data_IF_697321044319
#
_entry.id   IF_697321044319
#
_cell.length_a   1.000
_cell.length_b   1.000
_cell.length_c   1.000
_cell.angle_alpha   90.00
_cell.angle_beta   90.00
_cell.angle_gamma   90.00
#
_symmetry.space_group_name_H-M   'P 1'
#
loop_
_entity.id
_entity.type
_entity.pdbx_description
1 polymer ?
#
# COMPACT_ATOMS: atom_id res chain seq x y z
N UNK A 1 26.11 -12.24 8.00
CA UNK A 1 25.68 -10.38 7.87
C UNK A 1 24.16 -10.92 9.17
N UNK A 2 23.91 -11.92 9.85
CA UNK A 2 22.90 -11.76 11.38
C UNK A 2 23.57 -10.97 12.14
N UNK A 3 24.70 -10.55 12.49
CA UNK A 3 24.51 -9.63 13.76
C UNK A 3 24.05 -8.30 13.49
N UNK A 4 24.44 -7.81 11.97
CA UNK A 4 24.08 -6.18 11.82
C UNK A 4 22.40 -5.79 11.83
N UNK A 5 21.55 -7.08 11.22
CA UNK A 5 19.63 -7.14 11.88
C UNK A 5 19.34 -7.05 13.34
N UNK A 6 20.29 -8.09 13.96
CA UNK A 6 19.61 -8.08 15.18
C UNK A 6 20.28 -7.01 16.10
N UNK A 7 21.11 -5.73 15.52
CA UNK A 7 21.43 -4.54 16.26
C UNK A 7 20.52 -2.98 15.69
N UNK A 8 20.54 -3.47 14.93
CA UNK A 8 19.56 -2.32 14.00
C UNK A 8 17.89 -2.60 14.97
N UNK A 9 17.38 -3.80 15.00
CA UNK A 9 16.17 -4.50 15.70
C UNK A 9 16.04 -4.08 17.05
N UNK A 10 17.36 -4.22 17.61
CA UNK A 10 17.60 -3.34 19.61
C UNK A 10 17.46 -2.00 19.27
N UNK A 11 18.34 -1.61 18.47
CA UNK A 11 18.69 -0.26 18.60
C UNK A 11 17.01 0.76 19.18
N UNK A 12 16.10 0.12 17.48
CA UNK A 12 14.47 0.87 17.12
C UNK A 12 13.56 0.30 18.39
N UNK A 13 14.20 -1.05 19.21
CA UNK A 13 13.16 -1.32 20.04
C UNK A 13 13.44 -0.49 21.74
N UNK A 14 14.98 -0.08 21.48
CA UNK A 14 15.35 0.85 22.69
C UNK A 14 14.94 2.22 22.71
N UNK A 15 14.70 2.68 21.22
CA UNK A 15 14.37 4.32 21.17
C UNK A 15 12.78 4.39 21.06
N UNK A 16 11.79 3.13 20.93
CA UNK A 16 10.83 2.97 21.03
C UNK A 16 10.14 2.74 22.00
N UNK A 17 11.22 2.15 23.24
CA UNK A 17 11.24 2.24 24.61
C UNK A 17 11.37 3.53 25.56
N UNK A 18 12.10 4.26 24.93
CA UNK A 18 12.55 5.48 25.86
C UNK A 18 11.93 6.42 24.90
N UNK A 19 11.34 6.27 23.72
CA UNK A 19 10.41 7.16 23.92
C UNK A 19 9.09 7.18 24.70
N UNK A 20 8.60 5.77 24.77
CA UNK A 20 7.18 5.63 25.49
C UNK A 20 7.25 5.82 26.92
N UNK A 21 8.78 5.73 27.06
CA UNK A 21 8.59 6.28 28.69
C UNK A 21 9.12 7.69 28.87
N UNK A 22 9.28 8.88 28.10
CA UNK A 22 9.22 10.20 27.82
C UNK A 22 7.91 10.49 28.46
N UNK A 23 6.85 9.78 27.36
CA UNK A 23 5.52 10.04 27.52
C UNK A 23 4.69 9.92 28.31
N UNK A 24 5.29 8.88 29.11
CA UNK A 24 4.74 8.32 30.57
C UNK A 24 5.17 9.29 31.51
N UNK A 25 6.54 9.33 31.66
CA UNK A 25 6.94 10.72 32.70
C UNK A 25 6.41 12.35 32.38
N UNK A 26 6.37 12.56 31.81
CA UNK A 26 6.11 13.82 31.36
C UNK A 26 4.47 14.02 30.72
N UNK A 27 3.78 14.54 32.18
CA UNK A 27 2.39 14.97 32.06
C UNK A 27 2.36 16.05 30.94
N UNK A 28 2.99 17.23 30.64
CA UNK A 28 2.88 17.90 29.94
C UNK A 28 3.22 17.83 28.14
N UNK A 29 4.37 16.56 27.93
CA UNK A 29 3.96 15.84 26.65
C UNK A 29 2.55 15.26 26.62
N UNK A 30 2.52 14.44 27.64
CA UNK A 30 1.19 13.91 27.16
C UNK A 30 -0.10 14.42 27.31
N UNK A 31 -0.05 15.47 27.53
CA UNK A 31 -1.30 16.25 27.30
C UNK A 31 -1.57 16.64 26.15
N UNK A 32 -0.36 17.36 24.90
CA UNK A 32 0.17 17.02 23.77
C UNK A 32 -0.27 15.89 23.13
N UNK A 33 0.08 14.62 23.08
CA UNK A 33 0.21 13.63 23.31
C UNK A 33 -0.84 12.80 23.54
N UNK A 34 -2.26 13.16 22.75
CA UNK A 34 -3.13 12.57 23.45
C UNK A 34 -3.32 10.67 22.62
N UNK A 35 -2.58 9.82 23.12
CA UNK A 35 -2.48 8.45 22.69
C UNK A 35 -3.53 7.68 22.16
N UNK A 36 -4.84 8.00 22.42
CA UNK A 36 -5.84 7.76 22.04
C UNK A 36 -6.25 8.01 20.67
N UNK A 37 -5.63 9.32 20.35
CA UNK A 37 -5.77 10.10 18.94
C UNK A 37 -4.47 9.38 17.98
N UNK A 38 -3.57 8.88 18.62
CA UNK A 38 -2.23 8.91 18.25
C UNK A 38 -1.77 7.65 18.24
N UNK A 39 -2.63 6.89 18.17
CA UNK A 39 -2.34 5.24 18.19
C UNK A 39 -1.49 4.31 16.94
N UNK A 40 -2.55 5.54 15.74
CA UNK A 40 -2.07 4.66 14.33
C UNK A 40 -0.79 5.32 14.03
N UNK A 41 0.14 6.00 14.28
CA UNK A 41 1.68 6.46 14.49
C UNK A 41 2.27 5.43 14.57
N UNK A 42 1.88 4.42 15.88
CA UNK A 42 2.63 3.42 15.97
C UNK A 42 2.96 2.28 14.75
N UNK A 43 1.69 1.79 13.93
CA UNK A 43 1.80 1.35 12.85
C UNK A 43 2.00 1.93 11.58
N UNK A 44 1.71 3.00 11.08
CA UNK A 44 2.87 4.13 10.30
C UNK A 44 4.87 3.97 10.61
N UNK A 45 4.89 4.11 11.82
CA UNK A 45 6.37 4.22 12.17
C UNK A 45 6.79 2.50 12.01
N UNK A 46 6.04 1.30 12.10
CA UNK A 46 6.20 0.18 11.95
C UNK A 46 6.35 -0.31 10.34
N UNK A 47 5.04 0.06 9.46
CA UNK A 47 5.52 0.47 8.17
C UNK A 47 6.60 0.91 7.45
N UNK A 48 7.02 2.12 8.12
CA UNK A 48 7.91 2.95 7.97
C UNK A 48 9.41 2.17 7.91
N UNK A 49 9.84 1.20 9.32
CA UNK A 49 10.58 0.58 9.40
C UNK A 49 10.95 -0.90 8.69
N UNK A 50 10.03 -1.10 8.15
CA UNK A 50 9.71 -2.55 6.73
C UNK A 50 9.99 -1.52 5.36
N UNK A 51 9.83 -0.31 5.24
CA UNK A 51 10.34 0.01 4.02
C UNK A 51 11.68 0.41 4.51
N UNK A 52 12.14 0.59 5.55
CA UNK A 52 14.21 1.25 5.81
C UNK A 52 14.33 0.24 5.36
N UNK A 53 13.98 -1.12 6.04
CA UNK A 53 14.68 -2.59 5.93
C UNK A 53 14.35 -3.18 4.08
N UNK A 54 13.44 -2.78 4.04
CA UNK A 54 13.94 -3.00 2.11
C UNK A 54 14.73 -2.25 1.37
N UNK A 55 14.52 -0.94 1.46
CA UNK A 55 16.01 0.22 1.01
C UNK A 55 16.91 -0.42 1.11
N UNK A 56 17.00 -0.76 2.68
CA UNK A 56 18.55 -1.16 3.06
C UNK A 56 18.93 -2.59 2.90
N UNK A 57 18.53 -3.47 1.95
CA UNK A 57 18.90 -4.53 1.46
C UNK A 57 18.15 -6.19 1.56
N UNK A 58 16.85 -5.37 2.37
CA UNK A 58 15.93 -6.31 1.70
C UNK A 58 14.42 -6.63 1.72
N UNK A 59 14.80 -6.51 0.07
CA UNK A 59 13.44 -5.42 -1.21
C UNK A 59 12.24 -6.31 -0.85
N UNK A 60 11.91 -7.94 -0.45
CA UNK A 60 10.82 -8.82 0.00
C UNK A 60 10.22 -8.15 0.96
N UNK A 61 10.49 -7.05 1.84
CA UNK A 61 9.67 -6.69 2.82
C UNK A 61 8.79 -5.47 2.31
N UNK A 62 9.15 -5.04 1.25
CA UNK A 62 8.50 -3.96 0.48
C UNK A 62 6.73 -4.31 0.85
N UNK A 63 6.60 -5.44 0.27
CA UNK A 63 5.24 -5.56 0.30
C UNK A 63 4.20 -5.96 1.94
N UNK A 64 4.55 -6.15 2.76
CA UNK A 64 4.08 -5.90 3.57
C UNK A 64 4.72 -4.34 4.00
N UNK A 65 5.68 -3.74 4.11
CA UNK A 65 5.83 -2.37 4.27
C UNK A 65 5.13 -1.37 4.30
N UNK A 66 4.22 -1.61 2.57
CA UNK A 66 3.86 -0.50 1.84
C UNK A 66 2.52 -0.73 2.64
N UNK A 67 1.90 -1.87 2.72
CA UNK A 67 0.34 -2.37 3.50
C UNK A 67 0.35 -2.23 5.28
N UNK A 68 1.36 -1.99 5.64
CA UNK A 68 1.39 -2.06 6.92
C UNK A 68 1.17 -0.26 7.29
N UNK A 69 1.97 0.41 6.21
CA UNK A 69 2.31 1.82 6.41
C UNK A 69 0.57 2.30 5.61
N UNK A 70 -0.05 2.02 4.75
CA UNK A 70 -1.30 2.23 4.28
C UNK A 70 -2.03 2.01 5.16
N UNK A 71 -2.32 0.58 5.98
CA UNK A 71 -2.84 0.52 7.05
C UNK A 71 -2.71 1.59 8.28
N UNK A 72 -1.53 2.05 8.60
CA UNK A 72 -1.50 2.97 9.36
C UNK A 72 -2.11 4.29 9.18
N UNK A 73 -1.97 4.94 7.52
CA UNK A 73 -2.81 5.70 7.69
C UNK A 73 -3.88 5.82 7.36
N UNK A 74 -4.88 4.60 7.07
CA UNK A 74 -6.09 4.92 6.55
C UNK A 74 -6.38 4.93 7.99
N UNK A 75 -5.81 4.26 9.43
CA UNK A 75 -6.35 4.29 10.82
C UNK A 75 -6.28 5.78 11.54
N UNK A 76 -4.75 6.17 10.94
CA UNK A 76 -4.97 7.53 11.41
C UNK A 76 -5.63 8.76 10.88
N UNK A 77 -6.59 8.45 9.78
CA UNK A 77 -7.62 9.56 9.11
C UNK A 77 -8.48 9.23 9.78
N UNK A 78 -9.49 7.56 9.92
CA UNK A 78 -10.31 7.26 10.68
C UNK A 78 -10.14 7.80 12.19
N UNK A 79 -9.52 7.57 12.87
CA UNK A 79 -9.09 8.09 14.02
C UNK A 79 -9.51 9.51 14.03
N UNK A 80 -8.62 10.13 13.40
CA UNK A 80 -8.38 12.28 13.38
C UNK A 80 -9.62 12.42 12.71
N UNK A 81 -10.48 11.85 11.99
CA UNK A 81 -11.93 12.50 11.38
C UNK A 81 -13.21 11.85 12.35
N UNK A 82 -12.95 10.55 12.50
CA UNK A 82 -14.32 9.85 13.40
C UNK A 82 -15.07 9.29 12.28
N UNK A 83 -14.42 9.36 10.94
CA UNK A 83 -14.93 8.22 9.95
C UNK A 83 -14.59 6.73 9.97
N UNK A 84 -15.19 5.99 10.76
CA UNK A 84 -15.17 4.90 10.88
C UNK A 84 -15.99 3.88 9.79
N UNK A 85 -17.08 4.77 9.18
CA UNK A 85 -17.69 4.63 8.47
C UNK A 85 -17.04 3.84 6.82
N UNK A 86 -16.06 4.60 6.72
CA UNK A 86 -15.16 4.39 5.85
C UNK A 86 -14.56 3.33 5.74
N UNK A 87 -14.56 2.24 6.81
CA UNK A 87 -13.78 1.05 6.69
C UNK A 87 -15.10 0.53 5.88
N UNK A 88 -16.04 0.50 5.50
CA UNK A 88 -16.70 -0.25 4.23
C UNK A 88 -16.66 0.08 2.91
N UNK A 89 -15.64 0.54 2.64
CA UNK A 89 -15.04 0.72 1.34
C UNK A 89 -13.62 0.68 1.26
N UNK A 90 -13.05 1.53 2.21
CA UNK A 90 -11.13 1.50 2.46
C UNK A 90 -10.52 0.48 2.38
N UNK A 91 -11.08 -1.02 2.56
CA UNK A 91 -10.37 -1.99 2.75
C UNK A 91 -9.99 -2.42 1.19
N UNK A 92 -10.77 -2.13 0.29
CA UNK A 92 -10.53 -2.18 -0.98
C UNK A 92 -9.63 -1.92 -1.71
N UNK A 93 -8.48 -1.16 -0.89
CA UNK A 93 -7.47 -0.56 -1.41
C UNK A 93 -6.39 -1.62 -1.08
N UNK A 94 -6.32 -2.75 -0.33
CA UNK A 94 -5.40 -3.81 -0.09
C UNK A 94 -4.59 -4.10 -1.41
N UNK A 95 -5.41 -4.53 -2.60
CA UNK A 95 -4.46 -5.22 -3.50
C UNK A 95 -3.85 -3.64 -4.24
N UNK A 96 -4.47 -2.54 -3.99
CA UNK A 96 -3.63 -1.67 -4.21
C UNK A 96 -2.15 -1.21 -3.68
N UNK A 97 -2.24 -1.17 -2.34
CA UNK A 97 -1.10 -1.39 -1.30
C UNK A 97 0.23 -2.15 -1.79
N UNK A 98 -0.49 -3.69 -1.87
CA UNK A 98 0.04 -4.86 -2.94
C UNK A 98 0.58 -4.39 -3.68
N UNK A 99 -0.08 -4.13 -4.98
CA UNK A 99 0.69 -3.48 -6.39
C UNK A 99 1.32 -2.38 -6.38
N UNK A 100 1.45 -1.58 -5.49
CA UNK A 100 2.50 -0.57 -4.97
C UNK A 100 3.87 -1.30 -4.37
N UNK A 101 3.88 -2.04 -3.31
CA UNK A 101 4.63 -3.00 -2.81
C UNK A 101 5.08 -3.43 -3.82
N UNK A 102 4.53 -4.16 -4.92
CA UNK A 102 5.23 -4.97 -6.25
C UNK A 102 6.13 -4.01 -6.82
N UNK A 103 5.74 -2.75 -6.99
CA UNK A 103 6.23 -1.38 -7.72
C UNK A 103 7.45 -1.17 -7.49
N UNK A 104 7.43 -1.19 -5.31
CA UNK A 104 8.63 -0.69 -5.07
C UNK A 104 9.85 -1.58 -5.12
N UNK A 105 9.32 -3.37 -4.48
CA UNK A 105 10.51 -4.75 -4.66
C UNK A 105 10.96 -4.57 -5.89
N UNK A 106 10.00 -4.42 -7.46
CA UNK A 106 11.16 -4.27 -8.23
C UNK A 106 11.68 -3.22 -8.97
N UNK A 107 11.20 -2.20 -8.21
CA UNK A 107 12.38 -0.75 -8.41
C UNK A 107 13.30 -0.95 -7.72
N UNK A 108 13.61 -1.62 -5.94
CA UNK A 108 14.45 -1.60 -5.68
C UNK A 108 15.69 -2.67 -6.41
N UNK A 109 15.06 -3.79 -7.04
CA UNK A 109 15.72 -4.47 -7.53
C UNK A 109 16.34 -4.25 -9.15
N UNK A 110 16.01 -2.71 -9.16
CA UNK A 110 16.72 -2.40 -10.69
C UNK A 110 15.56 -2.91 -12.10
N UNK A 111 14.11 -3.32 -11.29
CA UNK A 111 13.94 -3.91 -12.69
C UNK A 111 12.43 -3.06 -12.58
N UNK A 112 12.18 -1.28 -12.79
CA UNK A 112 11.13 -0.98 -12.64
C UNK A 112 9.74 -0.84 -13.71
N UNK A 113 10.20 -1.64 -15.22
CA UNK A 113 9.18 -1.84 -15.69
C UNK A 113 8.24 -3.34 -15.50
N UNK A 114 9.39 -4.30 -14.98
CA UNK A 114 8.63 -5.69 -14.62
C UNK A 114 8.02 -5.15 -13.10
N UNK A 115 8.19 -4.19 -12.63
CA UNK A 115 7.23 -3.46 -11.01
C UNK A 115 6.33 -3.16 -11.99
N UNK A 116 5.98 -2.18 -12.95
CA UNK A 116 4.75 -2.39 -13.15
C UNK A 116 3.86 -2.92 -14.33
N UNK A 117 4.53 -4.17 -15.07
CA UNK A 117 4.06 -5.14 -15.44
C UNK A 117 3.04 -6.05 -14.17
N UNK A 118 3.71 -6.56 -13.02
CA UNK A 118 3.47 -7.59 -12.16
C UNK A 118 2.34 -6.59 -11.50
N UNK A 119 2.92 -5.75 -10.54
CA UNK A 119 2.09 -4.38 -9.55
C UNK A 119 1.11 -3.38 -10.38
N UNK A 120 1.17 -3.27 -11.26
CA UNK A 120 0.27 -2.03 -11.66
C UNK A 120 -1.02 -2.81 -12.19
N UNK A 121 -1.07 -4.00 -12.61
CA UNK A 121 -2.58 -4.51 -12.62
C UNK A 121 -3.43 -4.67 -10.93
N UNK A 122 -2.34 -4.94 -10.28
CA UNK A 122 -3.06 -4.90 -9.39
C UNK A 122 -3.66 -3.38 -8.13
N UNK A 123 -2.72 -2.52 -8.85
CA UNK A 123 -3.26 -1.44 -8.43
C UNK A 123 -4.39 -0.49 -9.04
N UNK A 124 -4.75 -1.10 -10.57
CA UNK A 124 -5.77 -0.80 -11.33
C UNK A 124 -6.84 -1.37 -10.39
N UNK A 125 -6.83 -2.58 -10.14
CA UNK A 125 -7.69 -3.68 -9.60
C UNK A 125 -8.51 -2.99 -8.06
N UNK A 126 -7.45 -3.02 -7.34
CA UNK A 126 -7.38 -2.35 -6.06
C UNK A 126 -8.55 -1.23 -6.18
N UNK A 127 -7.84 0.17 -7.12
CA UNK A 127 -8.09 1.58 -7.52
C UNK A 127 -9.98 1.79 -8.00
N UNK A 128 -10.52 0.55 -8.52
CA UNK A 128 -11.53 -0.06 -9.49
C UNK A 128 -12.74 -0.58 -8.10
N UNK A 129 -12.07 -1.71 -7.52
CA UNK A 129 -12.95 -2.10 -6.27
C UNK A 129 -12.97 -1.00 -5.31
N UNK A 130 -11.95 -0.28 -4.92
CA UNK A 130 -12.24 1.22 -4.24
C UNK A 130 -13.26 1.86 -4.37
N UNK A 131 -13.44 2.47 -5.79
CA UNK A 131 -14.66 3.34 -6.48
C UNK A 131 -15.97 2.73 -6.49
N UNK A 132 -15.85 1.39 -6.44
CA UNK A 132 -17.03 1.35 -6.68
C UNK A 132 -17.60 0.67 -5.40
N UNK A 133 -16.74 0.15 -4.26
CA UNK A 133 -17.54 0.18 -3.05
C UNK A 133 -17.87 1.60 -2.62
N UNK A 134 -16.66 2.97 -2.79
CA UNK A 134 -17.00 3.85 -1.87
C UNK A 134 -18.06 4.28 -3.09
N UNK A 135 -18.87 4.15 -4.25
CA UNK A 135 -20.01 4.57 -5.07
C UNK A 135 -21.04 4.17 -4.17
N UNK A 136 -21.23 2.79 -3.90
CA UNK A 136 -22.04 2.11 -3.07
C UNK A 136 -22.42 2.79 -1.90
N UNK A 137 -21.60 3.15 -1.11
CA UNK A 137 -21.47 3.99 -0.26
C UNK A 137 -22.00 5.59 -0.06
N UNK A 138 -22.67 5.80 -1.30
CA UNK A 138 -22.71 7.60 -1.60
C UNK A 138 -21.65 8.55 -0.92
N UNK A 139 -20.52 8.50 -0.76
CA UNK A 139 -19.24 9.03 0.24
C UNK A 139 -19.17 10.03 -0.80
N UNK A 140 -19.16 10.38 -2.37
CA UNK A 140 -19.34 10.88 -2.99
C UNK A 140 -20.28 12.58 -3.67
N UNK A 141 -21.30 12.09 -2.94
CA UNK A 141 -22.58 12.46 -3.26
C UNK A 141 -22.91 13.04 -4.76
N UNK A 142 -23.40 13.67 -5.50
CA UNK A 142 -23.64 13.29 -6.89
C UNK A 142 -22.50 12.68 -8.07
N UNK A 143 -21.30 13.33 -7.56
CA UNK A 143 -19.70 12.68 -7.93
C UNK A 143 -20.31 11.03 -7.55
N UNK A 144 -21.18 10.09 -7.45
CA UNK A 144 -21.21 8.86 -6.84
C UNK A 144 -21.87 8.29 -8.02
N UNK A 145 -22.90 8.62 -8.69
CA UNK A 145 -23.21 8.25 -10.27
C UNK A 145 -21.93 8.27 -11.10
N UNK A 146 -20.93 8.65 -11.06
CA UNK A 146 -19.71 8.31 -12.54
C UNK A 146 -18.81 7.32 -12.03
N UNK A 147 -18.93 6.65 -10.72
CA UNK A 147 -18.45 5.04 -10.71
C UNK A 147 -18.52 4.61 -12.21
N UNK A 148 -19.60 3.93 -12.37
CA UNK A 148 -19.14 3.12 -14.04
C UNK A 148 -18.30 3.62 -14.92
N UNK A 149 -17.91 5.04 -14.97
CA UNK A 149 -17.15 5.73 -15.82
C UNK A 149 -15.71 4.96 -15.56
N UNK A 150 -15.19 5.07 -14.82
CA UNK A 150 -14.00 4.65 -14.15
C UNK A 150 -14.02 2.67 -14.00
N UNK A 151 -14.95 2.11 -14.22
CA UNK A 151 -15.29 0.78 -14.72
C UNK A 151 -14.85 0.65 -16.12
N UNK A 152 -15.68 1.59 -16.99
CA UNK A 152 -15.04 1.39 -18.30
C UNK A 152 -13.38 1.84 -18.65
N UNK A 153 -12.88 2.89 -18.45
CA UNK A 153 -11.70 3.20 -18.53
C UNK A 153 -10.29 1.99 -17.50
N UNK A 154 -11.00 1.70 -16.36
CA UNK A 154 -10.41 0.08 -16.25
C UNK A 154 -10.09 -0.71 -16.88
N UNK A 155 -11.36 -1.48 -17.35
CA UNK A 155 -11.93 -2.44 -18.26
C UNK A 155 -11.29 -1.92 -19.92
N UNK A 156 -11.16 -0.97 -20.24
CA UNK A 156 -10.30 -0.59 -21.34
C UNK A 156 -9.44 -0.80 -21.45
N UNK A 157 -8.27 -0.44 -20.05
CA UNK A 157 -6.66 -0.40 -20.11
C UNK A 157 -6.36 -1.92 -19.88
N UNK A 158 -7.16 -2.72 -19.03
CA UNK A 158 -6.99 -4.08 -19.16
C UNK A 158 -7.10 -4.65 -20.82
N UNK A 159 -7.95 -4.54 -21.14
CA UNK A 159 -8.28 -5.05 -22.91
C UNK A 159 -6.99 -4.93 -23.14
N UNK A 160 -6.85 -3.41 -23.50
CA UNK A 160 -5.47 -2.63 -23.95
C UNK A 160 -3.99 -3.69 -23.59
N UNK A 161 -4.18 -3.84 -22.18
CA UNK A 161 -2.93 -4.71 -22.10
C UNK A 161 -2.76 -6.37 -22.65
N UNK A 162 -3.73 -6.79 -22.58
CA UNK A 162 -3.73 -8.20 -22.57
C UNK A 162 -3.70 -8.48 -24.11
N UNK A 163 -3.52 -7.66 -25.14
CA UNK A 163 -3.32 -7.87 -26.50
C UNK A 163 -2.26 -8.63 -27.13
N UNK A 164 -2.56 -9.89 -27.26
CA UNK A 164 -1.73 -11.08 -27.41
C UNK A 164 -1.28 -10.37 -28.88
N UNK A 165 0.62 -10.59 -28.58
CA UNK A 165 1.33 -10.15 -29.55
C UNK A 165 1.05 -11.41 -30.27
N UNK A 166 0.28 -11.63 -31.15
CA UNK A 166 0.12 -12.03 -32.66
C UNK A 166 1.22 -12.00 -33.26
N UNK A 167 2.25 -13.44 -32.77
CA UNK A 167 3.71 -13.57 -33.63
C UNK A 167 3.75 -15.08 -33.85
N UNK A 168 4.07 -14.84 -35.37
CA UNK A 168 4.35 -16.41 -36.23
C UNK A 168 3.66 -17.48 -36.17
N UNK A 169 2.77 -17.59 -37.04
CA UNK A 169 1.79 -18.62 -37.54
C UNK A 169 1.94 -19.05 -38.83
N UNK A 170 3.01 -18.34 -39.29
CA UNK A 170 3.49 -18.51 -41.16
C UNK A 170 5.00 -18.92 -41.05
N UNK A 171 5.32 -19.99 -40.29
CA UNK A 171 6.62 -20.68 -40.68
C UNK A 171 5.77 -22.56 -40.91
N UNK A 172 5.20 -22.77 -41.20
CA UNK A 172 4.74 -24.15 -41.72
C UNK A 172 4.27 -24.15 -43.04
N UNK A 173 4.44 -22.92 -43.95
CA UNK A 173 3.67 -23.27 -45.57
C UNK A 173 4.80 -23.40 -46.19
N UNK A 174 5.80 -24.31 -45.78
CA UNK A 174 7.45 -24.44 -46.74
C UNK A 174 7.43 -26.00 -46.87
N UNK A 175 7.08 -26.37 -46.09
CA UNK A 175 7.42 -28.59 -46.41
C UNK A 175 6.51 -28.86 -47.47
N UNK A 176 5.38 -28.50 -47.76
CA UNK A 176 4.64 -28.95 -49.05
C UNK A 176 5.25 -28.89 -50.86
#
# INVERSE_FOLDING_TARGET
>A
MEKRGSIIGGIILILLGVFFLLLQFSPGLAAQFNLSQQWPLIIVGAGILFLLGAILGNPEVSVPGVVVLGTGCILYYQNSTGDWGSWAYVWSLYPAFTGLGLILLHTLRGNWRRGLVEGGGLLVVGLILFTIFAGFFNRFGDMSRLWPILIILGGLWLVWKNRPSRTHVDKEKKLD
#
